data_IF_412534820563
#
_entry.id   IF_412534820563
#
_cell.length_a   1.000
_cell.length_b   1.000
_cell.length_c   1.000
_cell.angle_alpha   90.00
_cell.angle_beta   90.00
_cell.angle_gamma   90.00
#
_symmetry.space_group_name_H-M   'P 1'
#
loop_
_entity.id
_entity.type
_entity.pdbx_description
1 polymer ?
#
# COMPACT_ATOMS: atom_id res chain seq x y z
N UNK A 1 9.68 19.67 -44.17
CA UNK A 1 8.67 19.81 -42.95
C UNK A 1 7.83 18.32 -42.74
N UNK A 2 8.79 17.21 -41.50
CA UNK A 2 8.38 16.24 -41.15
C UNK A 2 7.53 16.50 -40.40
N UNK A 3 6.19 15.65 -39.85
CA UNK A 3 5.37 15.83 -38.70
C UNK A 3 5.57 14.53 -37.90
N UNK A 4 6.19 15.35 -37.11
CA UNK A 4 7.02 14.03 -35.83
C UNK A 4 5.38 13.76 -35.03
N UNK A 5 5.09 12.32 -35.44
CA UNK A 5 3.76 12.20 -35.04
C UNK A 5 4.04 11.84 -33.57
N UNK A 6 3.77 13.00 -32.53
CA UNK A 6 3.83 12.37 -30.94
C UNK A 6 3.27 11.45 -30.50
N UNK A 7 3.47 9.95 -30.77
CA UNK A 7 2.67 8.87 -30.69
C UNK A 7 2.64 8.66 -28.88
N UNK A 8 1.74 9.54 -27.89
CA UNK A 8 1.70 9.16 -26.91
C UNK A 8 1.66 7.82 -26.67
N UNK A 9 2.76 7.11 -25.87
CA UNK A 9 2.67 5.28 -25.19
C UNK A 9 1.88 5.37 -24.01
N UNK A 10 0.76 4.72 -24.19
CA UNK A 10 0.36 4.42 -22.66
C UNK A 10 0.90 2.72 -22.27
N UNK A 11 1.30 2.71 -21.06
CA UNK A 11 1.48 2.06 -20.72
C UNK A 11 0.30 0.26 -19.96
N UNK A 12 0.54 -0.77 -20.55
CA UNK A 12 -0.18 -1.32 -20.05
C UNK A 12 0.29 -2.97 -19.37
N UNK A 13 -0.67 -3.68 -18.38
CA UNK A 13 0.03 -4.74 -17.11
C UNK A 13 -0.39 -5.77 -18.18
N UNK A 14 0.13 -6.92 -18.20
CA UNK A 14 0.38 -8.12 -18.67
C UNK A 14 0.58 -9.32 -17.54
N UNK A 15 -0.28 -10.13 -17.37
CA UNK A 15 0.02 -11.40 -16.30
C UNK A 15 1.14 -12.31 -17.29
N UNK A 16 1.75 -12.94 -16.46
CA UNK A 16 2.52 -14.05 -17.20
C UNK A 16 2.76 -15.11 -16.59
N UNK A 17 1.48 -16.31 -17.10
CA UNK A 17 1.93 -17.48 -16.59
C UNK A 17 3.19 -18.55 -17.00
N UNK A 18 3.90 -18.51 -15.48
CA UNK A 18 4.43 -19.71 -15.24
C UNK A 18 4.32 -20.93 -16.17
N UNK A 19 4.28 -21.71 -17.00
CA UNK A 19 4.04 -22.82 -17.26
C UNK A 19 5.16 -23.97 -16.38
N UNK A 20 4.56 -24.65 -15.81
CA UNK A 20 5.73 -25.68 -15.18
C UNK A 20 6.95 -26.29 -15.70
N UNK A 21 7.86 -25.92 -15.53
CA UNK A 21 9.31 -26.88 -16.34
C UNK A 21 8.40 -28.21 -15.48
N UNK A 22 8.54 -29.31 -16.53
CA UNK A 22 9.04 -30.63 -16.48
C UNK A 22 10.45 -30.97 -16.42
N UNK A 23 10.48 -31.02 -14.79
CA UNK A 23 11.73 -31.99 -14.65
C UNK A 23 11.98 -33.13 -15.06
N UNK A 24 12.59 -33.92 -15.77
CA UNK A 24 12.78 -35.30 -15.90
C UNK A 24 13.65 -35.39 -14.70
N UNK A 25 13.29 -36.65 -14.34
CA UNK A 25 14.18 -37.37 -13.36
C UNK A 25 15.75 -38.20 -13.88
N UNK A 26 16.68 -37.52 -13.20
CA UNK A 26 17.71 -38.80 -13.00
C UNK A 26 18.06 -39.40 -12.18
N UNK A 27 18.39 -40.15 -11.91
CA UNK A 27 18.13 -41.61 -11.24
C UNK A 27 19.40 -41.67 -11.25
N UNK A 28 20.13 -41.62 -10.15
CA UNK A 28 21.72 -41.81 -9.43
C UNK A 28 21.07 -42.53 -8.43
N UNK A 29 20.88 -44.13 -8.36
CA UNK A 29 21.72 -45.26 -7.34
C UNK A 29 23.14 -45.02 -6.63
N UNK A 30 22.75 -44.47 -5.22
CA UNK A 30 23.85 -45.29 -4.68
C UNK A 30 23.37 -45.40 -2.93
N UNK A 31 23.25 -45.95 -2.31
CA UNK A 31 22.98 -46.38 -0.57
C UNK A 31 23.56 -46.04 0.15
N UNK A 32 23.07 -45.18 0.96
CA UNK A 32 24.04 -45.22 2.87
C UNK A 32 22.39 -44.95 3.49
N UNK A 33 22.91 -46.13 4.29
CA UNK A 33 21.32 -46.09 5.69
C UNK A 33 21.82 -44.65 6.04
N UNK A 34 20.79 -43.97 6.59
CA UNK A 34 21.15 -42.94 7.78
C UNK A 34 20.28 -43.30 8.94
N UNK A 35 21.52 -42.80 9.78
CA UNK A 35 20.82 -42.90 11.59
C UNK A 35 19.86 -42.05 11.99
N UNK A 36 19.37 -42.62 12.63
CA UNK A 36 17.95 -41.63 12.93
C UNK A 36 18.52 -41.16 14.26
N UNK A 37 19.27 -39.86 13.87
CA UNK A 37 18.90 -38.93 15.25
C UNK A 37 17.36 -38.26 15.22
N UNK A 38 17.10 -38.22 16.32
CA UNK A 38 15.94 -38.00 16.92
C UNK A 38 15.64 -36.15 17.42
N UNK A 39 15.84 -36.04 15.90
CA UNK A 39 15.56 -34.08 16.50
C UNK A 39 14.69 -33.78 17.28
N UNK A 40 15.03 -33.41 18.37
CA UNK A 40 13.77 -32.35 19.26
C UNK A 40 13.21 -31.40 18.31
N UNK A 41 12.19 -31.48 18.08
CA UNK A 41 11.27 -30.55 16.87
C UNK A 41 11.61 -29.19 18.32
N UNK A 42 11.87 -28.33 18.69
CA UNK A 42 11.90 -27.07 19.62
C UNK A 42 10.57 -26.03 18.46
N UNK A 43 9.92 -25.81 19.23
CA UNK A 43 8.86 -25.28 18.51
C UNK A 43 9.66 -23.84 17.80
N UNK A 44 9.86 -23.88 16.40
CA UNK A 44 10.32 -22.50 15.71
C UNK A 44 10.34 -21.03 16.60
N UNK A 45 11.19 -20.40 17.05
CA UNK A 45 10.65 -19.18 17.97
C UNK A 45 10.16 -18.35 16.29
N UNK A 46 8.79 -17.89 16.86
CA UNK A 46 8.60 -16.57 16.22
C UNK A 46 9.12 -16.03 16.37
N UNK A 47 9.83 -15.21 14.82
CA UNK A 47 10.60 -14.31 14.60
C UNK A 47 9.72 -13.08 14.92
N UNK A 48 9.98 -12.18 16.02
CA UNK A 48 9.19 -11.10 15.87
C UNK A 48 9.63 -10.35 15.39
N UNK A 49 8.70 -9.51 14.01
CA UNK A 49 9.42 -8.58 12.95
C UNK A 49 9.23 -7.09 13.52
N UNK A 50 10.41 -6.74 13.70
CA UNK A 50 10.54 -5.20 14.68
C UNK A 50 10.27 -3.96 13.59
N UNK A 51 9.11 -3.20 14.35
CA UNK A 51 8.71 -2.11 13.56
C UNK A 51 9.81 -1.13 13.41
N UNK A 52 9.75 -0.42 12.14
CA UNK A 52 10.46 0.71 11.89
C UNK A 52 10.00 2.07 12.48
N UNK A 53 8.30 2.13 12.60
CA UNK A 53 7.87 3.30 12.92
C UNK A 53 8.00 3.28 14.57
N UNK A 54 8.31 4.30 15.29
CA UNK A 54 8.44 4.55 16.60
C UNK A 54 6.79 3.59 17.13
N UNK A 55 6.85 3.27 18.42
CA UNK A 55 5.67 2.43 18.72
C UNK A 55 5.72 3.01 20.16
N UNK A 56 4.57 4.12 20.35
CA UNK A 56 4.62 4.65 21.56
C UNK A 56 2.91 3.53 21.71
N UNK A 57 2.64 2.84 23.16
CA UNK A 57 1.74 2.34 22.89
C UNK A 57 1.12 2.75 24.38
N UNK A 58 -0.14 2.90 24.02
CA UNK A 58 -1.10 3.24 25.34
C UNK A 58 -2.87 3.10 25.15
N UNK A 59 -3.43 3.48 26.13
CA UNK A 59 -4.76 3.13 26.23
C UNK A 59 -5.59 3.21 24.94
N UNK A 60 -5.28 4.10 23.96
CA UNK A 60 -5.86 3.76 22.78
C UNK A 60 -5.44 3.12 21.84
N UNK A 61 -3.71 2.80 21.57
CA UNK A 61 -3.33 1.73 20.74
C UNK A 61 -4.22 0.71 21.25
N UNK A 62 -3.91 0.16 22.92
CA UNK A 62 -4.37 -1.14 23.20
C UNK A 62 -5.60 -1.49 22.67
N UNK A 63 -6.98 -0.63 22.90
CA UNK A 63 -7.93 -0.61 22.39
C UNK A 63 -8.35 -0.82 20.79
N UNK A 64 -7.45 -0.27 20.25
CA UNK A 64 -7.31 -0.50 18.50
C UNK A 64 -7.15 -1.62 18.47
N UNK A 65 -6.24 -2.22 19.35
CA UNK A 65 -5.68 -3.84 19.17
C UNK A 65 -6.67 -5.07 19.23
N UNK A 66 -7.45 -4.30 20.43
CA UNK A 66 -8.58 -5.35 21.00
C UNK A 66 -9.51 -5.41 19.81
N UNK A 67 -9.75 -4.16 19.12
CA UNK A 67 -11.20 -4.06 17.93
C UNK A 67 -10.54 -4.58 16.82
N UNK A 68 -9.29 -4.33 16.02
CA UNK A 68 -8.89 -5.42 14.95
C UNK A 68 -8.88 -6.72 15.40
N UNK A 69 -8.39 -7.30 16.80
CA UNK A 69 -8.42 -8.87 17.15
C UNK A 69 -10.47 -9.45 17.26
N UNK A 70 -11.27 -8.47 17.41
CA UNK A 70 -12.45 -8.86 17.53
C UNK A 70 -13.70 -8.20 16.63
N UNK A 71 -14.11 -7.35 17.13
CA UNK A 71 -14.84 -6.51 16.37
C UNK A 71 -14.88 -6.34 14.63
N UNK A 72 -13.51 -5.89 14.28
CA UNK A 72 -13.21 -5.53 13.02
C UNK A 72 -12.18 -6.85 12.30
N UNK A 73 -11.92 -7.91 13.25
CA UNK A 73 -11.10 -9.15 12.78
C UNK A 73 -11.19 -9.51 11.28
N UNK A 74 -12.69 -9.90 10.76
CA UNK A 74 -12.29 -10.06 9.75
C UNK A 74 -12.33 -9.10 8.60
N UNK A 75 -12.23 -7.83 8.55
CA UNK A 75 -12.09 -6.67 7.71
C UNK A 75 -10.91 -6.74 8.08
N UNK A 76 -9.98 -7.10 8.79
CA UNK A 76 -8.39 -6.35 9.51
C UNK A 76 -7.76 -7.72 8.42
N UNK A 77 -8.44 -9.62 8.21
CA UNK A 77 -8.18 -10.65 7.97
C UNK A 77 -8.12 -10.15 6.37
N UNK A 78 -9.29 -9.71 5.74
CA UNK A 78 -8.66 -9.63 4.41
C UNK A 78 -8.12 -8.09 4.08
N UNK A 79 -7.62 -6.94 4.78
CA UNK A 79 -6.65 -6.15 4.52
C UNK A 79 -5.72 -6.57 4.68
N UNK A 80 -4.89 -7.63 5.21
CA UNK A 80 -3.87 -8.75 5.15
C UNK A 80 -3.82 -9.26 4.12
N UNK A 81 -4.42 -10.18 3.59
CA UNK A 81 -4.81 -10.85 2.43
C UNK A 81 -4.21 -9.95 1.64
N UNK A 82 -4.51 -8.63 0.77
CA UNK A 82 -4.69 -7.91 0.23
C UNK A 82 -2.97 -7.47 -0.12
N UNK A 83 -2.68 -7.38 1.28
CA UNK A 83 -1.25 -6.80 1.56
C UNK A 83 -0.32 -8.15 0.49
N UNK A 84 -0.56 -9.14 0.68
CA UNK A 84 -0.46 -10.26 -0.30
C UNK A 84 -0.08 -9.88 -1.76
N UNK A 85 -0.69 -8.83 -2.23
CA UNK A 85 -1.28 -8.47 -3.58
C UNK A 85 0.01 -7.05 -4.20
N UNK A 86 -0.20 -6.65 -2.90
CA UNK A 86 0.24 -4.79 -3.28
C UNK A 86 1.49 -4.92 -2.02
N UNK A 87 1.81 -5.28 -1.24
CA UNK A 87 3.08 -5.48 -0.23
C UNK A 87 3.86 -5.02 -0.52
N UNK A 88 4.25 -6.29 -1.33
CA UNK A 88 6.34 -6.27 -1.85
C UNK A 88 6.08 -4.68 -2.91
N UNK A 89 5.38 -4.14 -3.65
CA UNK A 89 5.14 -2.86 -4.68
C UNK A 89 5.51 -1.64 -3.71
N UNK A 90 4.72 -1.76 -2.35
CA UNK A 90 5.01 -0.51 -1.20
C UNK A 90 5.60 -0.70 -0.96
N UNK A 91 5.99 -1.49 0.04
CA UNK A 91 7.43 -1.90 0.32
C UNK A 91 8.78 -2.06 -0.36
N UNK A 92 8.89 -2.38 -1.80
CA UNK A 92 10.16 -1.59 -2.55
C UNK A 92 10.25 -0.50 -2.53
N UNK A 93 9.10 0.26 -2.90
CA UNK A 93 9.21 1.70 -2.98
C UNK A 93 9.29 2.65 -1.91
N UNK A 94 9.22 2.25 -0.71
CA UNK A 94 9.75 2.54 0.77
C UNK A 94 10.79 2.71 0.85
N UNK A 95 11.38 1.51 0.60
CA UNK A 95 12.26 0.94 0.95
C UNK A 95 13.50 1.24 -0.04
N UNK A 96 13.17 2.40 -1.19
CA UNK A 96 13.88 2.80 -2.07
C UNK A 96 13.96 4.04 -2.12
N UNK A 97 13.12 4.79 -0.97
CA UNK A 97 13.28 6.16 -0.85
C UNK A 97 13.96 5.95 0.83
N UNK A 98 14.14 4.97 1.31
CA UNK A 98 14.92 5.14 2.81
C UNK A 98 13.78 5.33 3.60
N UNK A 99 12.42 5.13 3.36
CA UNK A 99 11.19 5.10 4.53
C UNK A 99 10.95 3.65 4.89
N UNK A 100 10.37 4.35 6.38
CA UNK A 100 10.23 3.59 7.11
C UNK A 100 8.87 2.64 6.38
N UNK A 101 9.17 0.74 5.97
CA UNK A 101 8.80 0.06 5.48
C UNK A 101 6.98 0.01 6.31
N UNK A 102 7.15 -0.17 7.41
CA UNK A 102 5.79 0.05 8.25
C UNK A 102 4.42 1.06 7.53
N UNK A 103 5.30 1.96 6.82
CA UNK A 103 3.89 3.34 6.55
C UNK A 103 3.02 2.33 4.96
N UNK A 104 3.16 1.12 4.89
CA UNK A 104 2.48 -0.15 3.85
C UNK A 104 1.30 0.48 4.72
N UNK A 105 1.55 0.19 6.34
CA UNK A 105 0.10 0.54 6.99
C UNK A 105 -0.79 1.42 7.12
N UNK A 106 -0.56 2.80 6.83
CA UNK A 106 -1.03 3.72 6.73
C UNK A 106 -2.05 3.60 4.95
N UNK A 107 -1.75 3.28 4.11
CA UNK A 107 -2.25 2.73 2.77
C UNK A 107 -3.29 1.50 2.91
N UNK A 108 -2.60 0.41 4.14
CA UNK A 108 -3.87 -0.21 4.32
C UNK A 108 -4.88 0.23 5.41
N UNK A 109 -4.74 1.30 5.96
CA UNK A 109 -5.90 1.92 6.51
C UNK A 109 -6.59 2.95 6.17
N UNK A 110 -6.02 2.99 4.98
CA UNK A 110 -6.79 4.30 4.10
C UNK A 110 -7.72 3.87 2.77
N UNK A 111 -7.57 2.25 2.45
CA UNK A 111 -8.66 1.81 1.54
C UNK A 111 -8.64 0.21 1.84
N UNK A 112 -7.87 -0.47 2.80
CA UNK A 112 -8.11 -1.95 2.87
C UNK A 112 -7.31 -2.43 1.74
N UNK A 113 -6.09 -1.58 1.35
CA UNK A 113 -4.96 -2.31 -0.28
C UNK A 113 -6.28 -2.03 -1.23
N UNK A 114 -7.13 -1.40 -1.66
CA UNK A 114 -8.06 -1.37 -3.10
C UNK A 114 -7.55 -0.17 -4.25
N UNK A 115 -6.92 -0.75 -5.03
CA UNK A 115 -6.93 0.38 -5.90
C UNK A 115 -8.48 1.44 -6.20
N UNK A 116 -9.34 0.23 -6.24
CA UNK A 116 -10.64 1.12 -7.10
C UNK A 116 -11.47 1.60 -5.96
N UNK A 117 -11.07 1.98 -4.22
CA UNK A 117 -11.72 2.20 -3.00
C UNK A 117 -12.33 3.81 -3.64
N UNK A 118 -13.29 4.49 -3.25
CA UNK A 118 -13.95 5.79 -3.17
C UNK A 118 -14.60 6.05 -2.21
N UNK A 119 -14.05 6.77 -1.40
CA UNK A 119 -14.89 7.30 -0.22
C UNK A 119 -15.98 7.87 -0.27
N UNK A 120 -16.49 8.42 0.56
CA UNK A 120 -17.86 9.38 0.66
C UNK A 120 -17.51 10.79 0.58
N UNK A 121 -16.25 11.37 0.21
CA UNK A 121 -15.30 12.49 -0.04
C UNK A 121 -14.87 12.69 -0.96
N UNK A 122 -14.78 11.64 -1.55
CA UNK A 122 -14.04 11.33 -3.48
C UNK A 122 -12.64 11.36 -3.04
N UNK A 123 -12.34 10.70 -2.21
CA UNK A 123 -10.77 10.62 -1.73
C UNK A 123 -10.82 9.11 -2.46
N UNK A 124 -9.80 8.64 -3.22
CA UNK A 124 -9.43 8.09 -4.16
C UNK A 124 -8.37 6.79 -4.14
N UNK A 125 -8.45 5.24 -4.54
CA UNK A 125 -6.89 4.36 -4.90
C UNK A 125 -6.60 4.31 -3.51
N UNK A 126 -5.55 3.29 -3.64
CA UNK A 126 -4.73 2.88 -2.46
C UNK A 126 -4.46 3.70 -1.16
N UNK A 127 -4.26 4.72 -1.75
CA UNK A 127 -3.69 5.62 -0.34
C UNK A 127 -5.17 7.00 -0.35
N UNK A 128 -5.91 6.84 -0.62
CA UNK A 128 -7.10 7.84 -0.61
C UNK A 128 -6.75 9.34 -1.00
N UNK A 129 -5.98 9.43 -2.42
CA UNK A 129 -5.66 10.87 -2.64
C UNK A 129 -7.08 11.95 -3.40
N UNK A 130 -7.03 12.51 -2.11
CA UNK A 130 -7.90 13.87 -2.93
C UNK A 130 -7.86 14.30 -4.53
N UNK A 131 -8.47 14.67 -5.27
CA UNK A 131 -8.12 15.25 -6.85
C UNK A 131 -6.88 16.36 -6.53
N UNK A 132 -7.23 17.25 -5.26
CA UNK A 132 -6.15 18.70 -5.57
C UNK A 132 -4.79 17.77 -5.25
N UNK A 133 -4.29 16.79 -4.47
CA UNK A 133 -3.57 16.71 -4.12
C UNK A 133 -2.89 15.95 -4.58
N UNK A 134 -3.70 14.69 -5.36
CA UNK A 134 -3.05 14.15 -6.56
C UNK A 134 -2.81 14.84 -7.54
N UNK A 135 -2.69 15.63 -8.50
CA UNK A 135 -2.67 16.90 -9.59
C UNK A 135 -1.34 17.18 -9.06
N UNK A 136 -1.58 17.81 -7.74
CA UNK A 136 -0.01 18.33 -7.34
C UNK A 136 0.71 17.80 -7.22
N UNK A 137 1.36 16.19 -6.71
CA UNK A 137 2.04 15.78 -7.12
C UNK A 137 1.60 14.80 -8.20
N UNK A 138 1.80 14.94 -9.29
CA UNK A 138 1.81 14.83 -10.82
C UNK A 138 0.91 13.31 -11.18
N UNK A 139 -0.46 13.07 -10.36
CA UNK A 139 -1.29 12.28 -10.91
C UNK A 139 -2.24 12.76 -11.99
N UNK A 140 -2.63 11.91 -12.96
CA UNK A 140 -3.67 12.91 -14.20
C UNK A 140 -4.98 12.31 -13.35
N UNK A 141 -5.68 13.16 -13.36
CA UNK A 141 -7.47 12.67 -13.16
C UNK A 141 -8.18 13.45 -14.07
N UNK A 142 -8.48 12.65 -14.79
CA UNK A 142 -9.78 13.09 -15.87
C UNK A 142 -11.04 12.25 -16.65
N UNK A 143 -11.62 12.56 -17.33
CA UNK A 143 -12.35 11.66 -17.67
C UNK A 143 -12.06 10.34 -18.67
N UNK A 144 -11.29 9.81 -18.66
CA UNK A 144 -10.06 8.85 -19.19
C UNK A 144 -9.52 8.18 -18.02
N UNK A 145 -8.31 8.77 -17.31
CA UNK A 145 -7.26 8.10 -16.45
C UNK A 145 -8.01 9.25 -15.25
N UNK A 146 -7.39 7.90 -14.17
CA UNK A 146 -7.85 8.69 -12.89
C UNK A 146 -6.57 7.63 -11.77
N UNK A 147 -5.48 8.08 -12.35
CA UNK A 147 -3.76 7.68 -11.63
C UNK A 147 -3.80 7.60 -10.11
N UNK A 148 -5.31 7.80 -9.22
CA UNK A 148 -5.01 7.42 -8.37
C UNK A 148 -5.52 6.47 -7.38
N UNK A 149 -5.67 5.42 -8.88
CA UNK A 149 -6.30 4.18 -8.48
C UNK A 149 -5.13 3.25 -9.24
N UNK A 150 -4.17 3.82 -9.84
CA UNK A 150 -2.97 3.44 -10.17
C UNK A 150 -1.98 3.02 -9.11
N UNK A 151 -1.68 1.32 -8.85
CA UNK A 151 -0.81 1.07 -7.30
C UNK A 151 0.42 1.44 -7.60
N UNK A 152 0.64 1.82 -8.59
CA UNK A 152 2.13 2.17 -8.71
C UNK A 152 2.48 4.08 -8.83
N UNK A 153 1.91 4.27 -9.79
CA UNK A 153 1.94 5.68 -9.65
C UNK A 153 1.16 6.59 -8.06
N UNK A 154 0.26 5.93 -8.04
CA UNK A 154 -0.22 6.54 -6.54
C UNK A 154 0.56 6.15 -5.48
N UNK A 155 1.68 4.93 -5.37
CA UNK A 155 2.40 5.23 -4.47
C UNK A 155 3.19 5.85 -4.48
N UNK A 156 3.67 6.43 -5.79
CA UNK A 156 5.08 7.34 -5.80
C UNK A 156 4.84 8.50 -5.30
N UNK A 157 3.66 9.21 -5.52
CA UNK A 157 2.65 10.25 -5.61
C UNK A 157 3.27 10.18 -3.66
N UNK A 158 2.21 9.16 -3.07
CA UNK A 158 2.13 9.13 -2.07
C UNK A 158 3.25 9.46 -0.73
N UNK A 159 3.93 8.67 -1.14
CA UNK A 159 5.59 8.52 -0.46
C UNK A 159 6.43 10.23 -0.77
N UNK A 160 6.30 10.69 -1.96
CA UNK A 160 6.83 12.13 -2.37
C UNK A 160 5.59 13.03 -1.25
N UNK A 161 4.30 12.66 -0.88
CA UNK A 161 3.43 13.85 -0.12
C UNK A 161 3.98 13.22 1.09
N UNK A 162 4.35 12.12 1.57
CA UNK A 162 4.83 11.37 3.21
C UNK A 162 6.48 12.44 3.68
N UNK A 163 7.16 12.06 2.21
CA UNK A 163 8.17 12.72 2.32
C UNK A 163 8.39 14.60 2.97
N UNK A 164 7.20 14.63 1.69
CA UNK A 164 7.35 16.29 2.10
C UNK A 164 6.85 16.97 3.44
N UNK A 165 5.79 15.86 3.75
CA UNK A 165 4.93 15.80 5.08
C UNK A 165 6.19 15.56 6.61
N UNK A 166 7.00 14.84 6.56
CA UNK A 166 8.11 14.28 7.28
C UNK A 166 8.94 15.54 7.55
N UNK A 167 9.52 15.85 5.92
CA UNK A 167 10.14 16.81 5.98
C UNK A 167 9.78 18.26 6.94
N UNK A 168 8.63 18.74 6.85
CA UNK A 168 7.97 19.99 7.62
C UNK A 168 7.90 19.25 8.97
N UNK A 169 7.46 18.48 9.09
CA UNK A 169 7.08 17.97 11.13
C UNK A 169 8.40 17.69 11.80
N UNK A 170 9.12 16.68 11.32
CA UNK A 170 10.12 15.92 11.65
C UNK A 170 9.97 14.94 12.72
N UNK A 171 8.49 14.18 12.08
CA UNK A 171 7.73 13.24 12.77
C UNK A 171 6.96 12.32 12.00
N UNK A 172 7.05 11.22 12.08
CA UNK A 172 6.48 10.31 11.34
C UNK A 172 4.37 10.53 11.77
N UNK A 173 4.78 10.88 13.13
CA UNK A 173 3.06 10.65 13.92
C UNK A 173 2.56 12.16 13.55
N UNK A 174 3.39 13.23 13.13
CA UNK A 174 3.06 14.36 12.71
C UNK A 174 2.85 14.25 11.87
N UNK A 175 3.58 13.54 10.83
CA UNK A 175 2.74 13.58 9.33
C UNK A 175 2.10 12.75 8.91
N UNK A 176 1.52 11.37 9.45
CA UNK A 176 0.65 10.94 9.53
C UNK A 176 -0.61 11.63 10.15
N UNK A 177 -0.67 12.24 10.97
CA UNK A 177 -1.93 13.04 11.15
C UNK A 177 -2.27 14.16 10.44
N UNK A 178 -1.24 14.75 9.88
CA UNK A 178 -0.90 15.86 8.58
C UNK A 178 -1.50 15.21 7.02
N UNK A 179 -1.17 13.83 7.16
CA UNK A 179 -1.71 13.22 5.97
C UNK A 179 -3.50 13.07 6.18
N UNK A 180 -4.29 13.14 7.01
CA UNK A 180 -5.38 12.87 7.29
C UNK A 180 -5.65 14.04 7.58
N UNK A 181 -5.63 15.17 8.19
CA UNK A 181 -5.86 16.23 8.87
C UNK A 181 -5.80 17.38 7.74
N UNK A 182 -4.99 17.03 6.94
CA UNK A 182 -3.91 18.22 5.86
C UNK A 182 -2.99 18.78 7.12
N UNK A 183 -2.24 19.29 6.45
CA UNK A 183 -0.95 19.87 7.12
C UNK A 183 -1.08 21.13 7.67
N UNK A 184 -1.95 22.06 7.26
CA UNK A 184 -2.29 23.75 8.05
C UNK A 184 -3.05 23.47 8.91
N UNK A 185 -3.50 22.21 9.39
CA UNK A 185 -4.41 21.91 10.18
C UNK A 185 -3.68 21.38 11.52
N UNK A 186 -2.70 20.88 11.21
CA UNK A 186 -1.98 20.37 12.45
C UNK A 186 -1.00 21.28 13.07
N UNK A 187 -0.54 22.25 11.50
CA UNK A 187 0.25 23.68 11.91
C UNK A 187 -0.26 24.60 12.72
N UNK A 188 -1.85 24.31 12.50
CA UNK A 188 -2.60 25.16 13.50
C UNK A 188 -2.60 25.03 14.96
N UNK A 189 -2.62 23.54 15.13
CA UNK A 189 -2.59 23.00 16.32
C UNK A 189 -1.26 23.30 16.95
N UNK A 190 -0.26 22.93 16.87
CA UNK A 190 1.42 23.03 17.16
C UNK A 190 1.22 24.74 17.44
N UNK A 191 1.09 25.29 16.27
CA UNK A 191 1.98 26.97 17.05
C UNK A 191 0.82 27.15 18.11
N UNK A 192 0.06 26.38 18.30
CA UNK A 192 -1.22 27.12 19.51
C UNK A 192 -1.24 26.33 20.82
N UNK A 193 -0.58 25.03 20.96
CA UNK A 193 -0.80 24.40 21.94
C UNK A 193 0.37 23.98 22.27
N UNK A 194 1.60 23.95 21.35
CA UNK A 194 2.77 23.27 21.12
C UNK A 194 3.52 24.34 20.88
N UNK A 195 3.78 25.65 21.10
CA UNK A 195 4.35 26.78 20.67
C UNK A 195 5.08 26.77 19.35
N UNK A 196 4.50 25.84 17.85
CA UNK A 196 5.31 25.83 16.97
C UNK A 196 6.25 24.51 16.99
N UNK A 197 6.44 23.71 17.94
CA UNK A 197 7.82 22.94 17.87
C UNK A 197 7.11 21.79 16.87
N UNK A 198 8.31 21.08 16.70
CA UNK A 198 8.43 20.03 15.32
C UNK A 198 9.96 19.37 15.67
N UNK A 199 9.66 17.81 15.20
CA UNK A 199 10.80 16.90 15.48
C UNK A 199 11.02 16.11 16.28
N UNK A 200 9.45 15.89 16.99
CA UNK A 200 8.98 14.92 18.50
C UNK A 200 8.30 14.26 17.70
N UNK A 201 8.36 13.06 18.29
CA UNK A 201 7.24 12.33 18.06
C UNK A 201 5.95 12.51 19.20
N UNK A 202 6.48 12.32 20.49
CA UNK A 202 5.68 13.02 21.73
C UNK A 202 4.76 14.14 21.30
N UNK A 203 5.16 14.91 20.18
CA UNK A 203 4.09 16.18 20.24
C UNK A 203 2.53 16.16 19.61
N UNK A 204 2.72 14.69 19.19
CA UNK A 204 1.09 14.30 18.66
C UNK A 204 0.77 14.09 19.57
N UNK A 205 1.54 13.10 21.04
CA UNK A 205 0.25 12.89 21.81
C UNK A 205 -0.04 14.53 22.75
N UNK A 206 1.02 14.93 22.82
CA UNK A 206 0.76 16.62 23.54
C UNK A 206 -0.61 17.41 22.67
N UNK A 207 -0.86 17.26 21.87
CA UNK A 207 -1.77 18.00 21.00
C UNK A 207 -2.98 16.99 20.37
N UNK A 208 -3.14 16.00 20.75
CA UNK A 208 -3.29 14.51 20.20
C UNK A 208 -5.37 15.37 20.61
N UNK A 209 -6.17 15.59 21.72
CA UNK A 209 -6.50 16.27 22.09
C UNK A 209 -7.93 17.48 21.80
N UNK A 210 -6.98 18.19 20.48
CA UNK A 210 -6.73 18.92 19.83
C UNK A 210 -6.75 19.20 18.18
N UNK A 211 -6.66 17.93 18.08
CA UNK A 211 -7.28 17.50 16.67
C UNK A 211 -8.62 16.73 16.26
N UNK A 212 -9.22 17.06 15.36
CA UNK A 212 -10.33 16.34 15.39
C UNK A 212 -10.60 15.20 15.44
N UNK A 213 -11.62 14.43 15.83
CA UNK A 213 -11.62 13.52 16.04
C UNK A 213 -11.30 11.79 15.37
N UNK A 214 -11.50 12.27 13.88
CA UNK A 214 -10.59 11.26 13.29
C UNK A 214 -9.29 11.14 13.39
N UNK A 215 -8.45 12.16 13.28
CA UNK A 215 -7.08 12.53 13.47
C UNK A 215 -6.64 11.61 14.52
N UNK A 216 -7.16 12.39 15.51
CA UNK A 216 -6.57 11.77 16.54
C UNK A 216 -6.93 9.89 17.24
N UNK A 217 -7.89 9.44 16.46
CA UNK A 217 -7.90 7.65 16.09
C UNK A 217 -7.13 7.25 15.14
N UNK A 218 -6.50 8.23 14.61
CA UNK A 218 -5.60 7.85 13.41
C UNK A 218 -3.92 7.18 13.37
N UNK A 219 -3.48 7.72 14.17
CA UNK A 219 -2.04 7.54 14.74
C UNK A 219 -2.18 6.29 15.57
N UNK A 220 -2.80 6.00 16.83
CA UNK A 220 -3.41 4.76 17.43
C UNK A 220 -3.94 3.70 16.65
N UNK A 221 -4.30 4.09 15.58
CA UNK A 221 -4.86 2.54 14.39
C UNK A 221 -3.78 2.34 13.68
N UNK A 222 -3.08 3.52 13.19
CA UNK A 222 -1.54 3.30 12.68
C UNK A 222 -0.54 2.06 13.15
N UNK A 223 -0.24 2.32 14.70
CA UNK A 223 0.45 1.87 15.46
C UNK A 223 -0.27 0.68 15.49
N UNK A 224 -1.15 0.22 16.23
CA UNK A 224 -1.82 -1.18 16.22
C UNK A 224 -2.07 -1.79 15.05
N UNK A 225 -2.42 -1.80 13.76
CA UNK A 225 -2.36 -1.97 12.59
C UNK A 225 -0.72 -2.69 12.19
N UNK A 226 0.41 -1.75 12.75
CA UNK A 226 1.84 -2.22 12.70
C UNK A 226 2.22 -3.00 13.07
N UNK A 227 1.82 -3.51 14.70
CA UNK A 227 2.32 -4.03 15.89
C UNK A 227 1.28 -5.66 15.13
N UNK A 228 -0.30 -5.66 14.75
CA UNK A 228 -0.45 -6.79 14.29
C UNK A 228 -0.16 -7.35 13.01
N UNK A 229 -0.05 -6.77 12.22
CA UNK A 229 0.54 -6.63 10.74
C UNK A 229 1.73 -7.31 10.39
N UNK A 230 2.45 -6.98 11.13
CA UNK A 230 3.62 -7.06 11.42
C UNK A 230 3.93 -8.61 12.20
N UNK A 231 3.20 -9.17 12.87
CA UNK A 231 2.98 -10.15 13.54
C UNK A 231 1.90 -11.06 13.10
N UNK A 232 1.28 -10.92 12.32
CA UNK A 232 -0.24 -11.32 11.83
C UNK A 232 -0.74 -13.18 12.35
N UNK A 233 0.25 -13.67 12.53
CA UNK A 233 0.03 -15.58 13.27
C UNK A 233 0.42 -15.04 14.70
N UNK A 234 0.85 -14.62 14.96
CA UNK A 234 0.97 -14.46 16.62
C UNK A 234 -0.01 -14.12 17.15
N UNK A 235 -0.89 -12.81 16.86
CA UNK A 235 -2.10 -12.57 17.13
C UNK A 235 -3.32 -13.39 16.60
N UNK A 236 -3.29 -14.34 16.33
CA UNK A 236 -4.34 -15.28 15.67
C UNK A 236 -5.36 -14.88 14.62
N UNK A 237 -4.56 -13.81 14.00
CA UNK A 237 -5.08 -13.87 12.33
C UNK A 237 -5.11 -14.71 10.96
N UNK A 238 -5.69 -15.08 10.82
CA UNK A 238 -5.70 -16.09 9.30
C UNK A 238 -5.51 -15.15 7.86
N UNK A 239 -4.19 -15.33 7.17
CA UNK A 239 -4.15 -14.23 6.24
C UNK A 239 -4.33 -15.17 5.50
N UNK A 240 -5.31 -15.54 3.86
CA UNK A 240 -5.32 -16.10 2.88
C UNK A 240 -4.05 -15.36 1.95
N UNK A 241 -3.79 -16.24 1.30
CA UNK A 241 -2.75 -15.76 0.31
C UNK A 241 -3.41 -15.19 -0.85
N UNK A 242 -3.28 -14.11 -1.31
CA UNK A 242 -3.29 -13.33 -2.47
C UNK A 242 -2.35 -13.50 -3.79
N UNK A 243 -2.72 -13.50 -4.96
CA UNK A 243 -2.18 -13.32 -6.24
C UNK A 243 -1.18 -12.40 -5.94
N UNK A 244 -0.04 -12.18 -5.99
CA UNK A 244 0.86 -10.65 -6.27
C UNK A 244 0.44 -10.18 -7.13
N UNK A 245 0.19 -8.78 -7.26
CA UNK A 245 0.56 -7.80 -8.12
C UNK A 245 1.27 -7.94 -9.27
N UNK A 246 1.63 -8.53 -9.96
CA UNK A 246 2.92 -8.82 -11.04
C UNK A 246 2.35 -8.90 -12.59
N UNK A 247 3.19 -8.24 -13.60
CA UNK A 247 2.79 -7.35 -14.25
C UNK A 247 3.95 -7.36 -15.53
N UNK A 248 4.03 -7.16 -16.66
CA UNK A 248 4.99 -6.88 -17.75
C UNK A 248 3.86 -5.17 -18.29
N UNK A 249 4.92 -4.48 -18.27
CA UNK A 249 4.80 -2.96 -19.30
C UNK A 249 4.58 -3.35 -21.38
N UNK A 250 3.90 -3.14 -21.49
CA UNK A 250 3.20 -3.19 -23.04
C UNK A 250 2.82 -1.80 -23.33
N UNK A 251 3.86 -1.06 -24.53
CA UNK A 251 3.30 0.03 -25.21
C UNK A 251 2.21 -0.11 -26.56
N UNK A 252 1.31 0.64 -26.08
CA UNK A 252 0.18 0.80 -27.06
C UNK A 252 -0.09 1.99 -27.39
N UNK A 253 -0.89 2.30 -28.74
CA UNK A 253 -1.51 3.78 -29.40
C UNK A 253 -2.51 3.86 -28.77
N UNK A 254 -2.55 5.50 -28.79
CA UNK A 254 -3.48 6.38 -27.79
C UNK A 254 -5.00 5.95 -28.63
N UNK A 255 -5.99 5.98 -27.97
CA UNK A 255 -7.52 4.91 -28.29
C UNK A 255 -7.26 3.78 -28.14
N UNK A 256 -6.54 2.52 -27.66
CA UNK A 256 -6.63 1.33 -27.56
C UNK A 256 -7.66 0.92 -26.46
N UNK A 257 -8.46 0.19 -26.95
CA UNK A 257 -9.37 -0.90 -25.85
C UNK A 257 -8.59 -1.81 -25.32
N UNK A 258 -8.50 -2.07 -23.95
CA UNK A 258 -8.27 -3.06 -23.29
C UNK A 258 -9.34 -4.31 -23.94
N UNK A 259 -10.24 -4.16 -24.51
CA UNK A 259 -11.21 -5.60 -25.13
C UNK A 259 -10.46 -5.65 -26.10
N UNK A 260 -9.59 -5.11 -26.79
CA UNK A 260 -8.86 -5.39 -27.83
C UNK A 260 -7.37 -5.88 -27.79
N UNK A 261 -6.78 -5.60 -26.60
CA UNK A 261 -5.78 -6.26 -26.26
C UNK A 261 -5.69 -7.09 -25.75
N UNK A 262 -7.08 -7.54 -25.38
CA UNK A 262 -7.35 -9.18 -24.52
C UNK A 262 -7.18 -9.66 -25.40
N UNK A 263 -8.10 -9.43 -26.07
CA UNK A 263 -8.16 -10.36 -27.56
C UNK A 263 -7.27 -10.95 -28.24
N UNK A 264 -6.07 -9.85 -28.56
CA UNK A 264 -4.85 -10.08 -29.30
C UNK A 264 -3.89 -10.91 -28.08
N UNK A 265 -4.02 -10.65 -26.57
CA UNK A 265 -3.52 -11.80 -26.25
C UNK A 265 -3.96 -13.13 -25.35
N UNK A 266 -5.08 -13.45 -26.14
CA UNK A 266 -5.89 -14.59 -25.74
C UNK A 266 -6.39 -14.53 -24.28
N UNK A 267 -6.77 -13.21 -23.50
CA UNK A 267 -6.57 -13.24 -21.74
C UNK A 267 -7.93 -12.47 -21.48
N UNK A 268 -8.32 -12.93 -20.69
CA UNK A 268 -9.60 -12.21 -20.09
C UNK A 268 -9.93 -10.54 -19.88
N UNK A 269 -10.35 -10.42 -20.16
CA UNK A 269 -10.27 -7.86 -20.15
C UNK A 269 -10.36 -7.73 -18.50
N UNK A 270 -11.08 -8.69 -18.09
CA UNK A 270 -11.17 -8.61 -16.48
C UNK A 270 -10.12 -8.55 -16.24
N UNK A 271 -8.98 -9.54 -16.03
CA UNK A 271 -7.31 -9.58 -16.33
C UNK A 271 -7.00 -8.00 -16.27
N UNK A 272 -6.86 -7.58 -17.31
CA UNK A 272 -6.17 -6.12 -18.00
C UNK A 272 -6.86 -5.40 -16.96
N UNK A 273 -8.46 -5.35 -16.78
CA UNK A 273 -8.50 -3.94 -16.42
C UNK A 273 -8.53 -3.96 -14.57
N UNK A 274 -7.84 -5.28 -14.60
CA UNK A 274 -7.72 -5.38 -12.93
C UNK A 274 -6.44 -4.46 -12.56
N UNK A 275 -5.46 -4.84 -13.71
CA UNK A 275 -4.11 -4.30 -13.62
C UNK A 275 -3.85 -3.36 -14.48
N UNK A 276 -4.96 -2.76 -14.94
CA UNK A 276 -5.05 -1.01 -14.69
C UNK A 276 -6.57 -0.31 -14.38
N UNK A 277 -6.45 -0.36 -12.89
CA UNK A 277 -7.37 0.17 -12.56
C UNK A 277 -7.66 2.10 -12.62
N UNK A 278 -6.77 2.43 -13.29
CA UNK A 278 -6.59 3.82 -13.73
C UNK A 278 -7.56 4.20 -14.93
N UNK A 279 -7.24 3.12 -15.80
CA UNK A 279 -8.38 3.37 -17.38
C UNK A 279 -9.67 3.21 -16.85
N UNK A 280 -10.25 4.50 -16.56
CA UNK A 280 -11.50 4.45 -16.09
C UNK A 280 -12.77 3.83 -17.41
N UNK A 281 -12.53 3.97 -18.67
CA UNK A 281 -13.21 3.80 -19.24
C UNK A 281 -13.06 2.91 -20.41
N UNK A 282 -11.75 2.15 -19.68
CA UNK A 282 -11.09 0.66 -20.52
C UNK A 282 -10.25 0.60 -21.77
N UNK A 283 -10.19 1.80 -21.93
CA UNK A 283 -9.39 2.56 -23.31
C UNK A 283 -8.22 3.71 -22.68
N UNK A 284 -7.07 3.56 -23.52
CA UNK A 284 -6.34 4.24 -23.61
C UNK A 284 -6.63 5.82 -24.06
N UNK A 285 -6.40 7.37 -23.62
CA UNK A 285 -6.53 8.40 -23.67
C UNK A 285 -6.45 8.70 -25.85
N UNK A 286 -7.58 9.37 -25.97
CA UNK A 286 -7.15 10.09 -27.64
C UNK A 286 -5.92 10.75 -27.20
N UNK A 287 -5.25 10.94 -28.63
CA UNK A 287 -3.84 12.08 -28.68
C UNK A 287 -4.49 13.09 -28.29
#
# INVERSE_FOLDING_TARGET
MSRQTNTAQYRLIRWWYLMPLVAIPLICLAGITPVQETTETHPAAVEVVQAELPLHINEDVERWIELFQTVLKSDFEIFLSRRGAYGDLVRDALRAKGMPEDLLYLAMMESGLKPRAVSNVSAVGLWQFMSPTALQYGLRVDSYVDERRDPIGATEAALDYLTWLHGRFGSWYLAAAAYNAGPGRVERVLRRYADGRIGDENLYWEIVDHLPKETREYVPRLIAATILGNNASAYGFVVTSTERYDFELVFVPSGTSLLRVASALEIDVGILRNLNPHLVRGVTPPS
#
